data_IF_685829553800
#
_entry.id   IF_685829553800
#
_cell.length_a   1.000
_cell.length_b   1.000
_cell.length_c   1.000
_cell.angle_alpha   90.00
_cell.angle_beta   90.00
_cell.angle_gamma   90.00
#
_symmetry.space_group_name_H-M   'P 1'
#
loop_
_entity.id
_entity.type
_entity.pdbx_description
1 polymer ?
#
# COMPACT_ATOMS: atom_id res chain seq x y z
N UNK A 1 5.71 0.45 3.34
CA UNK A 1 6.36 -0.04 4.36
C UNK A 1 7.02 -1.30 3.57
N UNK A 2 7.21 -1.70 2.53
CA UNK A 2 7.74 -2.56 1.60
C UNK A 2 9.42 -2.87 1.56
N UNK A 3 10.32 -2.17 2.13
CA UNK A 3 11.60 -2.95 2.98
C UNK A 3 11.90 -3.32 4.00
N UNK A 4 12.55 -4.12 4.33
CA UNK A 4 13.77 -4.75 5.24
C UNK A 4 14.32 -3.84 6.36
N UNK A 5 14.04 -3.63 7.48
CA UNK A 5 14.41 -2.89 8.09
C UNK A 5 15.89 -3.49 9.63
N UNK A 6 16.73 -3.28 9.40
CA UNK A 6 17.76 -3.57 10.25
C UNK A 6 17.76 -2.41 11.48
N UNK A 7 18.10 -3.08 12.59
CA UNK A 7 19.37 -1.75 14.10
C UNK A 7 20.51 -2.67 13.35
N UNK A 8 21.44 -1.08 13.02
CA UNK A 8 22.85 -1.22 12.78
C UNK A 8 24.06 -1.66 13.99
N UNK A 9 22.96 -1.15 15.41
CA UNK A 9 23.96 -1.26 16.59
C UNK A 9 24.21 -2.79 17.60
N UNK A 10 22.65 -3.70 17.15
CA UNK A 10 22.31 -4.88 16.99
C UNK A 10 22.36 -5.98 16.14
N UNK A 11 21.95 -5.77 15.15
CA UNK A 11 21.89 -6.50 13.69
C UNK A 11 20.91 -6.98 13.87
N UNK A 12 19.76 -6.87 14.75
CA UNK A 12 18.37 -7.64 14.88
C UNK A 12 17.70 -6.36 13.27
N UNK A 13 16.74 -7.50 12.85
CA UNK A 13 15.91 -7.31 12.10
C UNK A 13 14.02 -6.86 12.94
N UNK A 14 14.16 -5.70 12.55
CA UNK A 14 12.93 -4.94 13.39
C UNK A 14 12.17 -5.09 12.14
N UNK A 15 11.59 -5.12 11.21
CA UNK A 15 10.87 -5.29 9.98
C UNK A 15 11.07 -5.72 8.93
N UNK A 16 10.21 -6.74 8.38
CA UNK A 16 10.53 -8.26 7.34
C UNK A 16 11.22 -9.62 8.27
N UNK A 17 10.87 -9.77 9.34
CA UNK A 17 11.47 -10.77 9.67
C UNK A 17 10.27 -12.06 9.88
N UNK A 18 11.49 -12.91 8.93
CA UNK A 18 10.66 -14.87 8.89
C UNK A 18 10.05 -15.27 10.23
N UNK A 19 9.41 -16.00 10.00
CA UNK A 19 8.51 -16.91 11.23
C UNK A 19 8.11 -15.88 12.57
N UNK A 20 7.36 -14.83 11.60
CA UNK A 20 7.13 -13.75 12.81
C UNK A 20 6.58 -14.12 14.21
N UNK A 21 5.69 -15.42 14.28
CA UNK A 21 4.88 -15.96 15.22
C UNK A 21 5.81 -17.01 15.95
N UNK A 22 7.00 -17.04 15.64
CA UNK A 22 7.50 -18.26 16.64
C UNK A 22 8.57 -17.30 17.56
N UNK A 23 8.17 -15.38 17.28
CA UNK A 23 8.46 -14.76 18.79
C UNK A 23 7.17 -14.32 19.71
N UNK A 24 8.09 -14.03 21.06
CA UNK A 24 6.83 -13.84 22.23
C UNK A 24 6.25 -12.54 21.39
N UNK A 25 4.84 -11.84 21.93
CA UNK A 25 4.25 -10.84 22.05
C UNK A 25 4.83 -9.68 22.55
N UNK A 26 5.57 -10.03 23.78
CA UNK A 26 7.15 -9.20 24.26
C UNK A 26 7.82 -8.60 22.99
N UNK A 27 8.38 -9.80 22.45
CA UNK A 27 9.73 -9.47 21.81
C UNK A 27 9.16 -8.78 20.55
N UNK A 28 7.65 -9.02 19.75
CA UNK A 28 7.34 -7.94 18.70
C UNK A 28 6.58 -6.91 18.74
N UNK A 29 6.27 -6.32 20.37
CA UNK A 29 6.31 -4.62 20.75
C UNK A 29 7.47 -4.18 21.00
N UNK A 30 8.58 -5.00 21.27
CA UNK A 30 9.54 -4.47 21.68
C UNK A 30 10.10 -3.82 20.21
N UNK A 31 10.38 -4.89 19.15
CA UNK A 31 11.06 -4.66 17.76
C UNK A 31 10.45 -3.21 17.43
N UNK A 32 8.68 -3.59 17.53
CA UNK A 32 8.07 -2.28 17.17
C UNK A 32 8.29 -0.89 17.15
N UNK A 33 8.18 -0.87 18.71
CA UNK A 33 8.87 0.49 19.70
C UNK A 33 10.31 1.21 19.47
N UNK A 34 10.91 -0.22 18.78
CA UNK A 34 12.51 0.26 18.07
C UNK A 34 12.37 1.10 16.39
N UNK A 35 11.35 0.79 16.25
CA UNK A 35 11.17 1.77 14.38
C UNK A 35 11.11 2.91 15.26
N UNK A 36 10.15 3.55 16.33
CA UNK A 36 10.16 4.93 16.76
C UNK A 36 11.86 5.66 16.36
N UNK A 37 11.79 6.85 15.33
CA UNK A 37 12.62 7.59 15.81
C UNK A 37 13.23 8.07 16.70
N UNK A 38 14.12 8.25 17.09
CA UNK A 38 14.82 8.99 18.06
C UNK A 38 15.09 10.49 18.13
N UNK A 39 15.18 11.03 18.91
CA UNK A 39 15.43 12.35 19.07
C UNK A 39 16.73 13.06 17.83
N UNK A 40 17.95 12.36 18.39
CA UNK A 40 18.92 12.07 17.06
C UNK A 40 18.55 12.03 15.73
N UNK A 41 18.00 11.17 15.49
CA UNK A 41 17.29 10.40 14.10
C UNK A 41 16.32 11.85 13.67
N UNK A 42 15.43 12.49 14.83
CA UNK A 42 15.06 13.51 14.29
C UNK A 42 15.75 14.72 14.11
N UNK A 43 16.87 15.07 14.87
CA UNK A 43 18.29 16.16 14.50
C UNK A 43 19.15 16.13 13.28
N UNK A 44 18.64 15.06 12.64
CA UNK A 44 19.30 14.43 11.66
C UNK A 44 20.49 13.32 11.53
N UNK A 45 20.56 12.68 12.36
CA UNK A 45 21.49 11.84 13.09
C UNK A 45 21.01 10.49 12.67
N UNK A 46 21.18 10.30 11.46
CA UNK A 46 20.24 9.06 10.62
C UNK A 46 21.42 7.89 10.81
N UNK A 47 20.81 7.09 10.22
CA UNK A 47 21.76 5.55 10.17
C UNK A 47 21.62 4.36 11.29
N UNK A 48 20.75 4.23 12.41
CA UNK A 48 20.93 3.27 13.35
C UNK A 48 19.97 2.21 12.67
N UNK A 49 19.01 2.76 12.19
CA UNK A 49 17.88 1.59 11.30
C UNK A 49 18.46 1.96 9.69
N UNK A 50 18.68 0.80 8.98
CA UNK A 50 18.83 0.90 7.57
C UNK A 50 18.05 -0.17 6.72
N UNK A 51 18.13 0.42 5.48
CA UNK A 51 17.21 -0.47 4.85
C UNK A 51 18.05 -1.83 3.91
N UNK A 52 17.96 -2.98 4.31
CA UNK A 52 18.07 -3.79 3.44
C UNK A 52 17.94 -4.63 2.64
N UNK A 53 16.90 -4.75 2.57
CA UNK A 53 16.36 -5.48 1.03
C UNK A 53 14.64 -4.75 1.04
N UNK A 54 13.97 -5.18 -0.54
CA UNK A 54 12.76 -5.20 -0.45
C UNK A 54 12.43 -6.55 0.25
N UNK A 55 10.86 -6.76 1.18
CA UNK A 55 10.42 -7.82 1.47
C UNK A 55 10.23 -8.89 0.91
N UNK A 56 10.93 -10.33 1.87
CA UNK A 56 11.11 -11.56 0.57
C UNK A 56 10.32 -12.27 1.43
N UNK A 57 9.41 -11.84 2.51
CA UNK A 57 8.34 -12.26 3.81
C UNK A 57 7.27 -11.77 3.65
N UNK A 58 6.28 -12.59 3.86
CA UNK A 58 4.59 -11.48 4.32
C UNK A 58 5.17 -11.10 5.15
N UNK A 59 4.04 -9.61 5.70
CA UNK A 59 4.59 -9.21 6.52
C UNK A 59 3.21 -8.30 7.00
N UNK A 60 2.78 -8.06 8.33
CA UNK A 60 1.56 -6.92 8.81
C UNK A 60 1.58 -6.12 9.38
N UNK A 61 0.89 -5.23 9.65
CA UNK A 61 0.88 -3.92 10.32
C UNK A 61 -0.47 -3.09 11.09
N UNK A 62 -0.99 -3.91 12.06
CA UNK A 62 -2.14 -3.15 12.52
C UNK A 62 -2.93 -1.90 12.55
N UNK A 63 -3.57 -2.08 11.30
CA UNK A 63 -4.34 -0.49 11.15
C UNK A 63 -4.03 -0.79 9.75
N UNK A 64 -2.35 -1.31 9.12
CA UNK A 64 -2.45 -0.99 7.80
C UNK A 64 -2.85 -2.51 6.91
N UNK A 65 -2.25 -3.71 7.90
CA UNK A 65 -2.97 -4.84 7.19
C UNK A 65 -1.51 -5.60 6.42
N UNK A 66 -1.70 -6.61 6.06
CA UNK A 66 -1.06 -7.33 5.29
C UNK A 66 -0.21 -6.64 3.89
N UNK A 67 1.30 -7.32 3.62
CA UNK A 67 1.85 -6.67 2.64
C UNK A 67 2.40 -8.32 2.13
N UNK A 68 2.26 -8.46 0.78
CA UNK A 68 2.75 -9.93 0.19
C UNK A 68 4.24 -9.16 0.05
N UNK A 69 5.25 -10.67 -0.19
CA UNK A 69 6.50 -10.27 -0.85
C UNK A 69 7.01 -9.60 -2.17
N UNK A 70 7.90 -9.36 -2.17
CA UNK A 70 8.11 -8.42 -3.72
C UNK A 70 9.14 -9.56 -4.65
N UNK A 71 9.56 -10.51 -4.11
CA UNK A 71 10.21 -11.61 -4.88
C UNK A 71 9.51 -12.14 -6.20
N UNK A 72 8.23 -12.57 -5.98
CA UNK A 72 7.74 -12.41 -7.71
C UNK A 72 7.87 -11.70 -8.49
N UNK A 73 7.86 -10.17 -8.55
CA UNK A 73 7.96 -8.77 -8.99
C UNK A 73 9.29 -9.03 -9.11
N UNK A 74 10.08 -9.06 -8.50
CA UNK A 74 11.42 -8.78 -8.93
C UNK A 74 11.95 -10.02 -9.74
N UNK A 75 11.75 -11.14 -9.43
CA UNK A 75 11.93 -12.61 -10.09
C UNK A 75 11.34 -12.60 -11.59
N UNK A 76 10.18 -11.97 -11.98
CA UNK A 76 9.60 -11.71 -13.16
C UNK A 76 10.49 -10.64 -13.76
N UNK A 77 10.93 -9.25 -13.02
CA UNK A 77 11.81 -8.23 -13.82
C UNK A 77 13.07 -8.79 -14.30
N UNK A 78 13.16 -9.93 -13.76
CA UNK A 78 14.79 -9.67 -13.73
C UNK A 78 15.02 -11.45 -14.79
N UNK A 79 13.80 -11.70 -15.29
CA UNK A 79 13.35 -12.95 -16.21
C UNK A 79 13.46 -11.96 -17.71
N UNK A 80 12.48 -11.14 -17.44
CA UNK A 80 12.33 -10.61 -18.58
C UNK A 80 13.15 -9.18 -19.21
N UNK A 81 14.28 -8.43 -17.79
CA UNK A 81 15.32 -8.04 -18.73
C UNK A 81 15.94 -8.32 -19.09
N UNK A 82 17.04 -7.46 -20.13
CA UNK A 82 18.53 -8.06 -20.96
C UNK A 82 19.16 -9.03 -19.88
N UNK A 83 19.43 -8.33 -18.72
CA UNK A 83 20.14 -8.87 -17.65
C UNK A 83 19.33 -9.02 -16.33
N UNK A 84 19.61 -9.91 -15.58
CA UNK A 84 19.47 -9.66 -14.36
C UNK A 84 19.87 -8.23 -13.34
N UNK A 85 21.16 -8.35 -13.67
CA UNK A 85 21.73 -7.10 -13.49
C UNK A 85 21.27 -5.47 -13.88
N UNK A 86 20.16 -5.35 -14.76
CA UNK A 86 19.31 -4.26 -15.64
C UNK A 86 18.51 -3.93 -14.62
N UNK A 87 18.53 -4.87 -13.42
CA UNK A 87 16.87 -4.59 -12.31
C UNK A 87 17.40 -4.83 -10.95
N UNK A 88 17.55 -3.45 -10.44
CA UNK A 88 17.80 -2.67 -8.79
C UNK A 88 16.51 -2.86 -8.24
N UNK A 89 16.56 -3.85 -7.26
CA UNK A 89 15.79 -3.52 -5.90
C UNK A 89 15.76 -2.46 -5.23
N UNK A 90 15.03 -1.44 -4.60
CA UNK A 90 15.39 -0.12 -3.95
C UNK A 90 14.96 -0.17 -2.65
N UNK A 91 15.52 -0.82 -1.22
CA UNK A 91 14.69 -0.37 -0.60
C UNK A 91 15.09 0.49 0.08
N UNK A 92 14.22 1.27 0.85
CA UNK A 92 14.67 2.67 1.60
C UNK A 92 13.66 2.53 2.39
N UNK A 93 14.58 3.53 4.08
CA UNK A 93 13.98 3.68 5.33
C UNK A 93 12.78 4.29 5.20
N UNK A 94 11.22 3.61 5.50
CA UNK A 94 9.98 4.21 5.29
C UNK A 94 9.65 4.82 6.43
N UNK A 95 10.41 4.60 7.40
CA UNK A 95 10.22 5.98 8.83
C UNK A 95 10.65 7.16 8.30
N UNK A 96 11.37 7.79 7.48
CA UNK A 96 11.89 8.60 6.91
C UNK A 96 11.35 9.51 5.79
N UNK A 97 11.18 10.52 5.67
CA UNK A 97 9.89 10.97 4.77
C UNK A 97 10.65 10.75 3.55
N UNK A 98 9.64 10.91 2.64
CA UNK A 98 9.37 10.60 1.17
C UNK A 98 10.26 11.43 0.49
N UNK A 99 10.45 13.09 0.99
CA UNK A 99 11.67 13.51 0.30
C UNK A 99 12.88 13.39 0.46
N UNK A 100 13.62 12.90 1.49
CA UNK A 100 14.68 12.23 1.76
C UNK A 100 14.41 10.88 1.35
N UNK A 101 13.92 9.96 1.09
CA UNK A 101 14.12 8.61 0.12
C UNK A 101 13.81 9.12 -1.19
N UNK A 102 13.68 10.32 -1.36
CA UNK A 102 13.53 10.62 -2.81
C UNK A 102 14.80 11.25 -3.24
N UNK A 103 15.43 11.89 -2.84
CA UNK A 103 17.00 11.89 -3.10
C UNK A 103 17.56 10.49 -3.13
N UNK A 104 17.80 9.67 -2.13
CA UNK A 104 18.19 8.14 -2.47
C UNK A 104 18.25 7.97 -3.28
N UNK A 105 16.41 8.10 -3.79
CA UNK A 105 16.34 6.72 -4.89
C UNK A 105 16.83 7.46 -6.62
N UNK A 106 16.87 8.87 -6.54
CA UNK A 106 17.69 9.29 -7.67
C UNK A 106 18.92 9.20 -7.97
N UNK A 107 20.24 9.35 -6.58
CA UNK A 107 21.36 8.80 -6.19
C UNK A 107 21.51 7.61 -7.03
N UNK A 108 20.76 6.42 -6.42
CA UNK A 108 20.78 5.41 -6.81
C UNK A 108 20.09 4.68 -8.10
N UNK A 109 19.02 5.57 -8.66
CA UNK A 109 18.66 5.38 -9.78
C UNK A 109 19.91 5.75 -11.24
N UNK A 110 20.63 7.10 -10.89
CA UNK A 110 21.81 7.52 -11.44
C UNK A 110 22.66 6.76 -12.06
N UNK A 111 22.96 6.02 -10.49
CA UNK A 111 24.09 5.34 -10.36
C UNK A 111 24.50 4.07 -11.12
N UNK A 112 23.03 3.45 -11.01
CA UNK A 112 22.54 2.24 -11.67
C UNK A 112 22.51 2.05 -13.10
N UNK A 113 21.79 3.31 -13.47
CA UNK A 113 21.52 3.34 -15.08
C UNK A 113 23.71 3.61 -15.42
N UNK A 114 23.99 4.66 -15.09
CA UNK A 114 25.63 4.44 -15.36
C UNK A 114 26.22 3.23 -15.13
N UNK A 115 26.36 2.22 -14.53
CA UNK A 115 26.91 1.06 -13.91
C UNK A 115 26.22 -0.25 -15.19
N UNK A 116 24.99 0.08 -15.44
CA UNK A 116 24.02 -0.60 -16.49
C UNK A 116 24.62 -0.39 -17.62
N UNK A 117 24.79 1.04 -18.36
CA UNK A 117 25.35 1.10 -19.64
C UNK A 117 26.77 0.75 -19.84
N UNK A 118 27.62 0.92 -19.06
CA UNK A 118 28.80 0.34 -18.78
C UNK A 118 28.87 -1.00 -18.44
N UNK A 119 28.08 -2.29 -18.85
CA UNK A 119 27.79 -3.11 -18.54
C UNK A 119 28.20 -4.46 -19.76
N UNK A 120 28.86 -5.21 -20.26
CA UNK A 120 29.03 -5.84 -21.20
C UNK A 120 27.64 -5.76 -21.99
N UNK A 121 26.62 -6.75 -21.38
CA UNK A 121 25.90 -7.19 -21.74
C UNK A 121 24.44 -6.30 -22.22
N UNK A 122 24.82 -4.74 -21.88
CA UNK A 122 24.24 -3.70 -22.65
C UNK A 122 25.01 -3.78 -23.69
N UNK A 123 25.84 -3.86 -23.90
CA UNK A 123 26.92 -3.50 -25.22
C UNK A 123 26.18 -4.23 -25.81
N UNK A 124 26.41 -5.95 -25.32
CA UNK A 124 26.21 -6.37 -26.81
C UNK A 124 24.61 -6.50 -27.53
N UNK A 125 23.84 -6.28 -26.43
CA UNK A 125 22.01 -6.09 -26.52
C UNK A 125 22.57 -4.52 -27.80
N UNK A 126 22.89 -3.80 -27.45
CA UNK A 126 23.06 -2.83 -28.35
C UNK A 126 23.77 -3.22 -29.83
N UNK A 127 24.44 -3.94 -29.99
CA UNK A 127 25.15 -4.06 -31.17
C UNK A 127 24.07 -4.81 -31.44
N UNK A 128 23.36 -6.43 -31.50
CA UNK A 128 22.77 -7.44 -31.61
C UNK A 128 21.18 -6.94 -31.71
N UNK A 129 20.89 -5.46 -31.07
CA UNK A 129 19.55 -5.03 -31.72
C UNK A 129 19.84 -4.35 -32.79
N UNK A 130 20.59 -3.60 -33.09
CA UNK A 130 20.65 -1.74 -33.66
C UNK A 130 20.02 -1.04 -33.11
N UNK A 131 20.11 -1.16 -31.71
CA UNK A 131 19.03 0.04 -30.72
C UNK A 131 19.75 0.96 -31.00
N UNK A 132 19.93 2.39 -31.52
CA UNK A 132 20.22 3.72 -31.74
C UNK A 132 20.18 4.69 -30.14
N UNK A 133 19.25 4.16 -29.87
CA UNK A 133 18.78 5.03 -28.44
C UNK A 133 19.21 4.74 -26.88
N UNK A 134 19.55 4.99 -26.33
CA UNK A 134 20.01 4.76 -24.82
C UNK A 134 19.45 4.33 -23.72
N UNK A 135 20.03 3.38 -23.25
CA UNK A 135 19.09 2.85 -21.80
C UNK A 135 18.76 3.69 -20.81
N UNK A 136 17.39 3.42 -20.84
CA UNK A 136 17.06 4.86 -19.84
C UNK A 136 16.20 3.90 -18.67
N UNK A 137 15.76 4.43 -17.65
CA UNK A 137 14.99 4.08 -16.44
C UNK A 137 13.50 3.41 -16.14
N UNK A 138 13.20 2.51 -15.88
CA UNK A 138 12.05 2.15 -16.05
C UNK A 138 11.63 2.19 -14.38
N UNK A 139 10.84 2.88 -13.95
CA UNK A 139 10.25 2.62 -12.39
C UNK A 139 8.87 2.04 -12.42
N UNK A 140 8.99 0.71 -11.49
CA UNK A 140 7.85 0.30 -11.12
C UNK A 140 8.12 0.14 -9.38
N UNK A 141 7.07 0.93 -9.00
CA UNK A 141 6.66 1.32 -7.48
C UNK A 141 5.46 0.88 -6.97
N UNK A 142 5.74 0.14 -5.59
CA UNK A 142 3.70 0.34 -4.98
C UNK A 142 4.04 1.12 -3.61
N UNK A 143 2.83 1.64 -3.50
CA UNK A 143 2.16 2.66 -2.55
C UNK A 143 3.31 3.70 -2.31
N UNK A 144 3.32 3.24 -1.18
CA UNK A 144 4.55 5.09 -0.91
C UNK A 144 5.65 5.41 -2.05
N UNK A 145 6.37 3.86 -2.90
CA UNK A 145 7.53 4.14 -3.14
C UNK A 145 7.09 5.20 -4.71
N UNK A 146 5.37 5.35 -5.61
CA UNK A 146 4.89 6.18 -6.62
C UNK A 146 5.72 7.51 -5.69
N UNK A 147 5.52 7.90 -4.75
CA UNK A 147 5.35 9.42 -4.03
C UNK A 147 6.85 9.55 -4.22
N UNK A 148 7.76 8.50 -3.84
CA UNK A 148 9.21 8.80 -3.87
C UNK A 148 9.54 9.25 -5.89
N UNK A 149 9.03 8.51 -6.46
CA UNK A 149 9.40 8.79 -7.58
C UNK A 149 8.87 10.28 -8.54
N UNK A 150 7.58 10.75 -8.09
CA UNK A 150 7.24 12.18 -7.54
C UNK A 150 7.97 13.12 -7.23
N UNK A 151 9.22 12.80 -6.04
CA UNK A 151 9.91 13.53 -6.03
C UNK A 151 11.25 13.70 -6.63
N UNK A 152 11.10 12.49 -7.86
CA UNK A 152 12.30 12.48 -8.67
C UNK A 152 12.37 13.58 -9.76
N UNK A 153 11.01 14.04 -9.98
CA UNK A 153 10.18 14.95 -10.88
C UNK A 153 10.95 16.55 -10.43
N UNK A 154 11.47 16.80 -9.19
CA UNK A 154 11.63 18.01 -8.40
C UNK A 154 13.36 17.83 -8.36
N UNK A 155 13.95 16.99 -8.57
CA UNK A 155 15.08 17.00 -8.24
C UNK A 155 15.87 17.41 -9.90
N UNK A 156 17.16 18.50 -10.35
CA UNK A 156 17.46 18.84 -11.47
C UNK A 156 18.24 17.47 -11.92
N UNK A 157 17.83 16.95 -13.38
CA UNK A 157 18.14 16.45 -14.36
C UNK A 157 17.68 14.81 -13.93
N UNK A 158 17.15 14.47 -12.75
CA UNK A 158 16.54 13.12 -12.17
C UNK A 158 15.93 12.63 -13.50
N UNK A 159 14.88 13.08 -13.73
CA UNK A 159 13.73 13.09 -14.85
C UNK A 159 14.22 13.03 -16.06
N UNK A 160 15.25 13.23 -16.21
CA UNK A 160 15.93 13.54 -18.03
C UNK A 160 16.23 11.59 -18.45
N UNK A 161 16.39 10.48 -17.18
CA UNK A 161 16.59 9.52 -17.12
C UNK A 161 15.44 8.66 -17.66
N UNK A 162 14.69 8.75 -17.25
CA UNK A 162 13.31 8.15 -16.81
C UNK A 162 12.41 7.94 -18.59
N UNK A 163 12.50 6.31 -18.90
CA UNK A 163 11.99 5.71 -20.16
C UNK A 163 10.35 5.96 -19.69
N UNK A 164 10.26 5.23 -18.73
CA UNK A 164 8.53 5.15 -17.76
C UNK A 164 8.59 5.09 -16.70
N UNK A 165 7.29 4.91 -16.43
CA UNK A 165 6.69 4.79 -14.49
C UNK A 165 5.83 4.11 -14.50
N UNK A 166 5.69 3.33 -13.71
CA UNK A 166 4.52 2.09 -13.52
C UNK A 166 4.26 2.70 -11.67
N UNK A 167 3.02 2.77 -11.44
CA UNK A 167 2.74 2.67 -10.25
C UNK A 167 1.04 1.82 -9.49
N UNK A 168 1.90 1.20 -8.62
CA UNK A 168 0.26 0.64 -8.15
C UNK A 168 0.12 0.80 -6.75
N UNK A 169 -0.75 1.35 -6.39
CA UNK A 169 -1.64 1.62 -5.36
C UNK A 169 -1.24 2.76 -4.84
N UNK A 170 -0.16 3.92 -5.33
CA UNK A 170 0.06 5.10 -4.98
C UNK A 170 -0.49 6.13 -4.50
N UNK A 171 -0.58 6.07 -3.16
CA UNK A 171 -1.67 7.67 -2.44
C UNK A 171 -0.80 8.63 -2.50
N UNK A 172 -1.15 9.09 -3.52
CA UNK A 172 -0.21 10.40 -4.88
C UNK A 172 -1.19 11.63 -3.78
N UNK A 173 -2.86 11.41 -3.19
CA UNK A 173 -3.32 12.75 -1.87
C UNK A 173 -3.63 12.13 -0.92
N UNK A 174 -2.52 11.04 -0.01
CA UNK A 174 -2.77 9.83 0.72
C UNK A 174 -3.80 9.72 0.94
N UNK A 175 -4.09 9.06 2.31
CA UNK A 175 -4.68 7.86 2.86
C UNK A 175 -5.69 8.38 4.34
N UNK A 176 -6.52 8.19 4.42
CA UNK A 176 -7.53 7.93 5.66
C UNK A 176 -6.55 7.32 6.21
N UNK A 177 -6.58 6.27 6.06
CA UNK A 177 -5.82 4.94 6.94
C UNK A 177 -4.75 5.80 7.62
N UNK A 178 -4.13 6.75 7.22
CA UNK A 178 -2.69 7.38 7.68
C UNK A 178 -3.43 8.05 8.98
N UNK A 179 -4.69 8.62 9.04
CA UNK A 179 -4.81 9.49 9.86
C UNK A 179 -5.64 8.56 11.77
N UNK A 180 -6.28 7.01 10.39
CA UNK A 180 -6.62 5.95 11.61
C UNK A 180 -5.33 5.62 12.50
N UNK A 181 -4.17 5.69 11.56
CA UNK A 181 -3.02 4.77 12.56
C UNK A 181 -2.61 6.03 13.91
N UNK A 182 -3.15 7.10 13.36
CA UNK A 182 -2.41 8.29 14.40
C UNK A 182 -3.86 8.56 15.41
N UNK A 183 -4.46 8.28 15.16
CA UNK A 183 -5.98 7.97 16.25
C UNK A 183 -5.66 6.55 17.17
N UNK A 184 -4.79 5.81 16.26
CA UNK A 184 -4.61 4.08 17.14
C UNK A 184 -5.21 3.74 18.41
N UNK A 185 -4.85 5.26 19.12
CA UNK A 185 -4.60 5.06 20.93
C UNK A 185 -5.68 5.26 21.50
N UNK A 186 -7.31 5.27 20.80
CA UNK A 186 -8.16 5.24 21.56
C UNK A 186 -9.43 4.80 20.68
N UNK A 187 -9.24 3.49 20.84
CA UNK A 187 -10.60 2.77 21.18
C UNK A 187 -10.57 1.80 19.68
N UNK A 188 -9.38 1.51 18.85
CA UNK A 188 -9.78 0.21 17.71
C UNK A 188 -9.13 -0.58 18.51
N UNK A 189 -9.65 -1.84 18.30
CA UNK A 189 -9.48 -3.45 18.58
C UNK A 189 -8.42 -3.79 17.64
N UNK A 190 -7.04 -3.36 17.89
CA UNK A 190 -5.81 -3.55 17.39
C UNK A 190 -5.17 -4.61 18.04
N UNK A 191 -4.07 -5.55 17.78
CA UNK A 191 -3.33 -6.60 18.95
C UNK A 191 -2.46 -5.95 19.33
N UNK A 192 -2.00 -4.84 19.07
CA UNK A 192 -1.00 -3.79 19.67
C UNK A 192 -1.53 -2.93 20.59
N UNK A 193 -1.34 -3.14 22.02
CA UNK A 193 -1.22 -1.67 22.79
C UNK A 193 -1.52 -0.56 22.14
N UNK A 194 -2.20 0.35 22.40
CA UNK A 194 -2.75 1.34 21.64
C UNK A 194 -1.16 2.66 22.22
N UNK A 195 -0.69 2.43 23.14
CA UNK A 195 0.54 3.39 23.54
C UNK A 195 1.79 2.94 22.14
N UNK A 196 2.04 1.64 21.85
CA UNK A 196 3.56 1.37 21.16
C UNK A 196 2.84 1.89 19.32
N UNK A 197 1.81 1.62 19.62
CA UNK A 197 1.47 2.47 17.82
C UNK A 197 1.24 4.15 17.81
N UNK A 198 0.81 4.59 19.00
CA UNK A 198 0.65 6.04 19.24
C UNK A 198 2.72 6.42 18.94
N UNK A 199 3.65 5.62 19.75
CA UNK A 199 4.62 6.50 19.93
C UNK A 199 5.41 5.83 18.57
N UNK A 200 5.03 4.94 17.93
CA UNK A 200 5.94 5.35 16.60
C UNK A 200 5.32 5.94 15.35
N UNK A 201 4.02 6.13 15.91
CA UNK A 201 3.60 6.69 14.46
C UNK A 201 3.63 8.04 14.70
N UNK A 202 3.87 8.67 16.13
CA UNK A 202 4.31 10.13 15.96
C UNK A 202 5.98 10.75 15.86
N UNK A 203 6.83 9.31 15.68
CA UNK A 203 7.63 10.11 14.97
C UNK A 203 8.55 9.58 14.05
N UNK A 204 7.68 9.45 12.83
CA UNK A 204 7.89 8.66 11.19
C UNK A 204 7.17 9.96 10.56
N UNK A 205 8.61 10.69 10.13
CA UNK A 205 7.71 10.92 9.00
C UNK A 205 7.15 11.05 7.76
N UNK A 206 7.69 9.94 7.27
CA UNK A 206 6.89 8.83 6.30
C UNK A 206 5.50 8.73 6.59
N UNK A 207 5.40 8.40 7.49
CA UNK A 207 4.03 8.07 8.09
C UNK A 207 2.47 9.92 7.84
N UNK A 208 3.33 10.74 8.10
CA UNK A 208 2.82 12.24 7.78
C UNK A 208 2.63 12.40 6.53
N UNK A 209 3.75 11.92 5.35
CA UNK A 209 3.32 12.16 4.34
C UNK A 209 2.41 11.30 3.45
N UNK A 210 2.06 10.69 4.21
CA UNK A 210 0.65 9.80 3.54
C UNK A 210 -0.65 10.40 4.22
N UNK A 211 -0.52 11.35 5.23
CA UNK A 211 -1.90 11.96 5.21
C UNK A 211 -2.68 12.98 4.40
N UNK A 212 -4.05 12.67 4.14
CA UNK A 212 -4.43 13.10 3.24
C UNK A 212 -5.01 13.91 2.52
N UNK A 213 -4.71 14.81 1.19
CA UNK A 213 -4.77 15.69 0.84
C UNK A 213 -5.87 16.69 -0.02
N UNK A 214 -7.37 15.53 0.35
CA UNK A 214 -8.57 15.76 -0.29
C UNK A 214 -8.89 16.03 0.72
N UNK A 215 -10.25 16.57 -0.19
CA UNK A 215 -11.76 16.68 1.14
C UNK A 215 -12.26 15.10 1.64
N UNK A 216 -12.02 15.42 3.19
CA UNK A 216 -11.74 13.56 3.30
C UNK A 216 -12.45 13.81 4.99
N UNK A 217 -12.50 14.88 5.50
CA UNK A 217 -13.00 15.55 7.25
C UNK A 217 -14.76 15.89 7.04
N UNK A 218 -15.29 15.12 7.86
CA UNK A 218 -16.91 15.08 7.59
C UNK A 218 -16.72 16.80 8.36
N UNK A 219 -17.39 17.67 7.96
CA UNK A 219 -17.60 19.05 8.69
C UNK A 219 -19.02 19.44 8.00
N UNK A 220 -19.94 19.18 9.01
CA UNK A 220 -21.76 19.71 8.84
C UNK A 220 -22.14 18.14 7.45
N UNK A 221 -22.94 18.52 6.78
CA UNK A 221 -23.39 17.95 5.56
C UNK A 221 -22.30 17.70 4.38
N UNK A 222 -20.67 18.37 4.73
CA UNK A 222 -20.14 18.66 3.39
C UNK A 222 -18.48 17.62 3.84
N UNK A 223 -17.66 17.60 3.13
CA UNK A 223 -16.26 17.26 3.50
C UNK A 223 -15.15 18.48 3.44
N UNK A 224 -14.29 18.69 4.47
CA UNK A 224 -13.16 19.44 3.67
C UNK A 224 -11.88 19.06 4.08
N UNK A 225 -10.58 19.73 3.57
CA UNK A 225 -9.92 19.23 3.64
C UNK A 225 -8.62 19.45 5.07
N UNK A 226 -7.65 18.47 5.41
CA UNK A 226 -7.71 18.61 6.69
C UNK A 226 -6.69 19.78 7.19
N UNK A 227 -6.40 20.42 8.54
CA UNK A 227 -5.91 21.11 8.81
C UNK A 227 -4.81 20.77 9.83
N UNK A 228 -3.60 21.19 10.46
CA UNK A 228 -2.76 21.17 11.39
C UNK A 228 -3.47 20.48 12.34
N UNK A 229 -4.02 21.18 12.92
CA UNK A 229 -5.11 21.16 14.01
C UNK A 229 -6.14 20.12 14.15
N UNK A 230 -6.42 19.82 13.01
CA UNK A 230 -6.92 18.54 13.47
C UNK A 230 -6.55 16.95 13.30
N UNK A 231 -5.31 17.46 13.07
CA UNK A 231 -4.42 16.08 13.25
C UNK A 231 -3.44 16.12 14.49
N UNK A 232 -2.98 17.25 15.35
CA UNK A 232 -2.71 17.82 16.75
C UNK A 232 -3.67 17.28 17.64
N UNK A 233 -5.49 17.54 17.14
CA UNK A 233 -6.25 16.79 18.22
C UNK A 233 -6.37 15.55 18.23
N UNK A 234 -5.56 14.74 17.00
CA UNK A 234 -5.65 13.18 16.87
C UNK A 234 -4.71 12.96 17.68
N UNK A 235 -3.38 13.79 18.50
CA UNK A 235 -2.22 13.34 19.10
C UNK A 235 -1.27 13.45 17.87
N UNK A 236 -1.20 13.74 16.75
CA UNK A 236 -0.07 13.63 16.31
C UNK A 236 0.78 15.06 16.66
N UNK A 237 1.66 15.28 15.69
CA UNK A 237 3.05 15.52 15.69
C UNK A 237 2.99 17.48 15.08
N UNK A 238 2.83 18.12 15.30
CA UNK A 238 2.24 19.59 14.68
C UNK A 238 3.46 19.85 13.59
N UNK A 239 4.77 19.78 13.87
CA UNK A 239 5.67 20.39 13.10
C UNK A 239 5.61 19.15 11.98
N UNK A 240 5.57 17.79 12.46
CA UNK A 240 5.68 16.80 11.01
C UNK A 240 4.59 17.26 10.25
N UNK A 241 3.34 17.52 10.94
CA UNK A 241 1.92 17.87 10.09
C UNK A 241 2.05 19.06 9.08
N UNK A 242 2.64 20.24 9.50
CA UNK A 242 2.67 21.53 9.25
C UNK A 242 4.08 21.10 7.83
N UNK A 243 4.96 20.19 8.01
CA UNK A 243 6.00 20.05 7.19
C UNK A 243 5.39 19.28 5.91
N UNK A 244 4.86 18.10 6.57
CA UNK A 244 4.04 17.14 4.89
C UNK A 244 3.05 17.93 4.05
N UNK A 245 1.74 18.81 5.20
CA UNK A 245 0.67 19.11 4.36
C UNK A 245 1.19 20.39 3.62
N UNK A 246 2.73 21.22 4.14
CA UNK A 246 3.37 21.97 3.22
C UNK A 246 3.70 21.11 1.68
N UNK A 247 4.51 19.85 1.98
CA UNK A 247 5.43 19.13 0.80
C UNK A 247 3.92 18.86 0.22
N UNK A 248 2.89 17.99 0.29
CA UNK A 248 2.02 17.47 -0.33
C UNK A 248 1.25 18.82 -1.50
N UNK A 249 1.19 20.17 -0.45
CA UNK A 249 0.59 21.24 -1.50
C UNK A 249 1.48 22.05 -2.78
N UNK A 250 3.28 21.51 -2.37
CA UNK A 250 3.92 21.83 -3.38
C UNK A 250 4.51 21.05 -4.85
N UNK A 251 3.26 19.71 -4.28
CA UNK A 251 3.93 18.75 -5.04
C UNK A 251 2.32 18.29 -5.85
N UNK A 252 1.22 18.98 -5.53
CA UNK A 252 -0.25 18.96 -5.72
C UNK A 252 0.02 18.73 -7.49
N UNK A 253 0.92 19.57 -8.20
CA UNK A 253 0.64 19.68 -9.00
C UNK A 253 1.54 19.02 -10.54
N UNK A 254 2.11 17.99 -9.77
CA UNK A 254 2.89 17.47 -10.53
C UNK A 254 3.16 16.36 -11.08
N UNK A 255 2.93 16.33 -12.44
CA UNK A 255 2.65 15.31 -13.42
C UNK A 255 3.84 14.56 -13.71
N UNK A 256 3.59 12.97 -13.85
CA UNK A 256 4.56 12.18 -14.13
C UNK A 256 5.15 11.94 -15.75
N UNK A 257 5.54 12.27 -16.41
CA UNK A 257 5.67 11.66 -17.95
C UNK A 257 6.06 10.35 -17.86
N UNK A 258 5.18 9.59 -19.29
CA UNK A 258 4.72 8.49 -19.38
C UNK A 258 4.58 7.13 -18.44
N UNK A 259 3.40 7.32 -17.74
CA UNK A 259 3.21 7.09 -16.29
C UNK A 259 1.98 5.60 -16.86
N UNK A 260 2.05 4.66 -16.45
CA UNK A 260 1.05 3.20 -16.33
C UNK A 260 0.87 3.74 -14.78
N UNK A 261 -0.89 4.20 -14.95
CA UNK A 261 -1.11 3.90 -13.23
C UNK A 261 -2.26 2.83 -13.00
N UNK A 262 -1.63 1.57 -11.86
CA UNK A 262 -2.35 0.65 -11.88
C UNK A 262 -3.03 1.15 -10.55
N UNK A 263 -4.55 1.11 -10.28
CA UNK A 263 -5.27 1.70 -9.35
C UNK A 263 -6.10 0.51 -8.63
N UNK A 264 -5.89 -0.05 -7.20
CA UNK A 264 -6.97 -1.00 -6.79
C UNK A 264 -8.03 -0.82 -6.54
N UNK A 265 -9.29 -1.14 -6.78
CA UNK A 265 -10.40 -0.91 -6.76
C UNK A 265 -11.22 -2.61 -5.96
N UNK A 266 -12.73 -1.75 -5.97
CA UNK A 266 -13.68 -2.77 -5.89
C UNK A 266 -13.22 -3.75 -3.89
N UNK A 267 -12.45 -2.85 -3.60
CA UNK A 267 -11.91 -3.24 -1.96
C UNK A 267 -12.51 -2.01 -1.28
N UNK A 268 -13.66 -2.83 -0.26
CA UNK A 268 -14.00 -1.62 0.39
C UNK A 268 -13.07 -0.83 1.55
N UNK A 269 -12.80 0.65 1.38
CA UNK A 269 -11.69 1.14 1.62
C UNK A 269 -12.21 2.70 2.02
N UNK A 270 -11.69 2.90 3.73
CA UNK A 270 -11.81 4.60 3.94
C UNK A 270 -11.39 5.40 3.09
N UNK A 271 -12.87 6.39 2.93
CA UNK A 271 -12.74 7.04 1.86
C UNK A 271 -12.14 8.49 2.51
N UNK A 272 -13.70 8.80 3.47
CA UNK A 272 -13.08 9.54 4.49
C UNK A 272 -13.31 9.56 6.10
N UNK A 273 -13.71 10.44 6.81
CA UNK A 273 -13.76 10.23 8.42
C UNK A 273 -14.55 11.35 8.91
N UNK A 274 -15.25 11.32 10.57
CA UNK A 274 -15.72 12.03 11.14
C UNK A 274 -14.58 12.25 12.32
N UNK A 275 -14.60 12.99 13.31
CA UNK A 275 -14.26 13.63 14.68
C UNK A 275 -15.73 13.55 15.22
N UNK A 276 -15.33 11.99 16.63
CA UNK A 276 -16.30 11.88 17.21
C UNK A 276 -15.29 11.51 18.66
N UNK A 277 -16.06 12.65 19.54
CA UNK A 277 -15.61 12.57 20.94
C UNK A 277 -13.86 12.58 21.16
N UNK A 278 -13.00 13.51 20.27
CA UNK A 278 -11.58 13.07 20.00
C UNK A 278 -11.30 12.18 19.15
N UNK A 279 -12.26 10.94 18.33
CA UNK A 279 -11.50 10.40 17.75
C UNK A 279 -11.98 10.27 16.40
N UNK A 280 -11.14 9.69 15.36
CA UNK A 280 -11.49 9.73 13.69
C UNK A 280 -12.29 8.36 13.55
N UNK A 281 -12.89 8.21 13.09
CA UNK A 281 -14.22 7.67 12.68
C UNK A 281 -14.33 7.21 11.47
N UNK A 282 -13.85 6.06 10.48
CA UNK A 282 -13.39 5.96 9.45
C UNK A 282 -15.25 5.83 8.82
N UNK A 283 -15.33 6.37 7.25
CA UNK A 283 -16.54 6.44 6.12
C UNK A 283 -15.95 5.97 4.82
N UNK A 284 -16.82 4.87 4.56
CA UNK A 284 -16.62 4.09 3.45
C UNK A 284 -17.31 4.90 2.21
N UNK A 285 -17.33 5.87 2.51
CA UNK A 285 -18.19 7.16 1.49
C UNK A 285 -17.51 8.67 1.29
N UNK A 286 -18.08 8.64 0.36
CA UNK A 286 -17.95 10.41 -0.31
C UNK A 286 -18.94 11.27 -0.73
N UNK A 287 -18.94 12.46 -0.28
CA UNK A 287 -20.01 13.03 -0.70
C UNK A 287 -19.67 13.28 -2.09
N UNK A 288 -21.09 13.85 -3.06
CA UNK A 288 -20.58 14.13 -3.84
C UNK A 288 -20.85 15.56 -4.39
N UNK A 289 -19.82 16.03 -5.33
CA UNK A 289 -20.01 17.59 -5.47
C UNK A 289 -19.77 17.18 -7.35
N UNK A 290 -20.90 18.27 -7.69
CA UNK A 290 -21.50 18.47 -9.24
C UNK A 290 -21.17 20.25 -9.35
N UNK A 291 -19.74 20.81 -10.35
CA UNK A 291 -19.60 21.67 -10.62
C UNK A 291 -19.02 23.11 -9.15
N UNK A 292 -18.72 22.34 -8.24
CA UNK A 292 -18.16 22.87 -7.06
C UNK A 292 -19.23 23.08 -5.98
N UNK A 293 -20.28 22.66 -5.85
CA UNK A 293 -21.94 22.52 -5.67
C UNK A 293 -21.97 21.40 -4.89
N UNK A 294 -22.62 20.98 -3.50
CA UNK A 294 -22.68 19.76 -2.77
C UNK A 294 -23.83 19.21 -3.17
N UNK A 295 -24.05 18.28 -4.18
CA UNK A 295 -25.59 17.90 -4.43
C UNK A 295 -25.94 17.06 -3.55
N UNK A 296 -27.54 17.49 -3.43
CA UNK A 296 -28.59 17.23 -2.17
C UNK A 296 -29.26 16.07 -2.97
N UNK A 297 -30.11 15.13 -2.41
CA UNK A 297 -31.12 14.71 -2.83
C UNK A 297 -32.68 15.33 -2.39
N UNK A 298 -33.72 14.63 -2.96
CA UNK A 298 -35.07 15.69 -2.81
C UNK A 298 -35.43 15.91 -1.32
N UNK A 299 -34.99 15.16 -0.42
CA UNK A 299 -35.10 15.38 0.60
C UNK A 299 -34.43 16.56 1.35
N UNK A 300 -33.16 17.05 0.73
CA UNK A 300 -31.93 18.10 0.88
C UNK A 300 -31.02 17.41 1.76
N UNK A 301 -30.52 16.43 1.76
CA UNK A 301 -29.37 15.44 2.28
C UNK A 301 -28.26 15.14 1.39
N UNK A 302 -27.08 15.55 1.67
CA UNK A 302 -26.49 15.41 0.91
C UNK A 302 -25.94 13.61 0.01
N UNK A 303 -26.18 13.70 -0.94
CA UNK A 303 -25.94 12.48 -1.67
C UNK A 303 -24.51 11.94 -1.29
N UNK A 304 -24.14 10.67 -0.90
CA UNK A 304 -22.67 10.10 -0.64
C UNK A 304 -22.99 9.02 -1.90
N UNK A 305 -21.75 8.80 -1.95
CA UNK A 305 -21.31 7.59 -3.17
C UNK A 305 -20.17 6.24 -2.72
N UNK A 306 -19.94 5.41 -2.54
CA UNK A 306 -19.11 4.40 -1.78
C UNK A 306 -18.27 4.57 -3.58
N UNK A 307 -17.22 5.20 -3.15
CA UNK A 307 -16.31 4.95 -4.24
C UNK A 307 -14.93 3.70 -4.51
N UNK A 308 -14.99 2.93 -3.97
CA UNK A 308 -14.00 1.99 -3.17
C UNK A 308 -12.87 2.36 -3.11
N UNK A 309 -11.53 0.94 -3.37
CA UNK A 309 -10.73 0.98 -3.54
C UNK A 309 -9.51 0.18 -3.26
N UNK A 310 -8.75 0.01 -2.59
CA UNK A 310 -7.38 -1.35 -2.51
C UNK A 310 -7.76 -1.64 -0.79
N UNK A 311 -8.43 -1.33 -0.28
CA UNK A 311 -8.27 -1.88 1.26
C UNK A 311 -7.31 -0.76 1.98
N UNK A 312 -6.54 0.07 1.58
CA UNK A 312 -5.99 1.03 2.04
C UNK A 312 -6.13 2.74 1.17
N UNK A 313 -6.36 2.72 -0.15
CA UNK A 313 -6.10 4.13 -0.73
C UNK A 313 -7.38 3.81 -1.48
N UNK A 314 -7.99 4.97 -1.45
CA UNK A 314 -9.28 5.74 -1.67
C UNK A 314 -8.97 5.29 -3.84
N UNK A 315 -9.32 5.05 -4.47
CA UNK A 315 -9.30 5.19 -5.55
C UNK A 315 -9.18 5.93 -6.39
N UNK A 316 -9.75 7.25 -5.99
CA UNK A 316 -9.39 8.63 -7.11
C UNK A 316 -8.25 9.40 -6.01
N UNK A 317 -7.63 9.15 -4.53
CA UNK A 317 -6.64 9.45 -4.52
C UNK A 317 -5.27 8.35 -4.27
N UNK A 318 -5.61 7.80 -5.38
CA UNK A 318 -4.33 7.49 -6.50
C UNK A 318 -4.20 7.89 -7.75
N UNK A 319 -5.03 8.65 -8.00
CA UNK A 319 -5.21 9.30 -9.52
C UNK A 319 -4.57 10.86 -9.63
N UNK A 320 -3.40 10.60 -10.76
CA UNK A 320 -2.71 12.13 -11.54
C UNK A 320 -3.98 12.61 -12.32
N UNK A 321 -3.85 13.62 -12.28
CA UNK A 321 -4.39 14.30 -13.56
C UNK A 321 -3.52 14.02 -15.17
N UNK A 322 -4.73 13.86 -15.66
CA UNK A 322 -4.67 13.33 -17.39
C UNK A 322 -3.78 11.80 -17.33
N UNK A 323 -3.88 10.61 -16.44
CA UNK A 323 -3.29 9.90 -16.31
C UNK A 323 -4.40 9.00 -17.10
N UNK A 324 -4.81 8.00 -17.14
CA UNK A 324 -5.61 7.44 -17.38
C UNK A 324 -5.45 5.77 -16.27
N UNK A 325 -6.10 5.48 -15.62
CA UNK A 325 -6.36 4.50 -14.60
C UNK A 325 -6.38 2.87 -15.17
N UNK A 326 -5.44 2.13 -14.95
CA UNK A 326 -5.53 0.44 -15.14
C UNK A 326 -5.86 0.23 -13.59
N UNK A 327 -7.41 0.38 -13.25
CA UNK A 327 -7.86 -0.53 -12.66
C UNK A 327 -7.03 -2.32 -12.15
N UNK A 328 -7.24 -2.45 -10.82
CA UNK A 328 -7.03 -4.05 -10.48
C UNK A 328 -7.75 -4.34 -9.35
N UNK A 329 -8.80 -5.46 -9.14
CA UNK A 329 -9.74 -5.62 -7.88
C UNK A 329 -9.02 -6.25 -7.45
N UNK A 330 -7.85 -5.66 -6.45
CA UNK A 330 -6.86 -6.62 -4.92
C UNK A 330 -7.24 -5.52 -3.95
N UNK A 331 -6.42 -6.41 -3.03
CA UNK A 331 -6.44 -5.45 -1.62
C UNK A 331 -5.02 -4.75 -2.22
N UNK A 332 -4.62 -3.76 -1.36
CA UNK A 332 -2.96 -3.42 -1.49
C UNK A 332 -1.69 -4.01 -1.20
N UNK A 333 -1.76 -4.63 -0.32
CA UNK A 333 -0.99 -5.39 0.14
C UNK A 333 -0.32 -6.22 -0.72
N UNK A 334 -1.43 -7.11 -1.81
CA UNK A 334 -1.22 -8.00 -2.80
C UNK A 334 -0.93 -7.57 -4.15
N UNK A 335 -1.13 -6.02 -4.85
CA UNK A 335 -1.10 -5.49 -5.62
C UNK A 335 0.50 -5.82 -6.17
N UNK A 336 1.53 -5.59 -5.90
CA UNK A 336 2.55 -6.75 -6.51
C UNK A 336 2.75 -7.78 -7.40
N UNK A 337 1.87 -8.85 -6.14
CA UNK A 337 1.92 -9.76 -6.71
C UNK A 337 0.58 -10.42 -8.03
N UNK A 338 0.04 -9.41 -7.93
CA UNK A 338 -1.19 -9.62 -9.61
C UNK A 338 -0.43 -9.86 -10.32
N UNK A 339 -1.38 -10.77 -11.19
CA UNK A 339 -0.52 -10.68 -12.77
C UNK A 339 -0.83 -9.58 -13.44
N UNK A 340 -1.63 -8.38 -13.35
CA UNK A 340 -2.12 -7.79 -14.17
C UNK A 340 -1.01 -6.44 -13.78
N UNK A 341 -0.53 -6.72 -12.40
CA UNK A 341 0.52 -5.59 -12.24
C UNK A 341 1.64 -6.20 -13.01
N UNK A 342 1.92 -7.94 -12.88
CA UNK A 342 3.37 -8.35 -13.37
C UNK A 342 3.57 -7.97 -14.56
N UNK A 343 2.63 -8.08 -15.71
CA UNK A 343 2.05 -8.48 -16.98
C UNK A 343 2.42 -6.84 -17.16
N UNK A 344 2.07 -5.95 -16.90
CA UNK A 344 2.17 -4.51 -16.92
C UNK A 344 3.78 -4.33 -16.68
N UNK A 345 4.37 -4.34 -16.02
CA UNK A 345 6.06 -3.86 -14.95
C UNK A 345 6.64 -5.03 -16.20
N UNK A 346 6.56 -6.27 -16.55
CA UNK A 346 7.13 -7.19 -18.08
C UNK A 346 7.45 -6.51 -18.94
N UNK A 347 6.48 -6.39 -19.40
CA UNK A 347 5.35 -5.98 -20.37
C UNK A 347 6.50 -4.47 -20.54
N UNK A 348 5.94 -3.87 -20.01
CA UNK A 348 7.16 -2.32 -20.16
C UNK A 348 8.43 -2.56 -20.63
N UNK A 349 9.54 -3.56 -20.19
CA UNK A 349 10.57 -4.08 -20.28
C UNK A 349 11.02 -3.79 -22.32
N UNK A 350 9.67 -4.91 -22.49
CA UNK A 350 9.80 -4.73 -24.16
C UNK A 350 8.78 -3.58 -24.79
N UNK A 351 8.46 -2.75 -24.17
CA UNK A 351 7.93 -1.09 -25.34
C UNK A 351 6.58 -1.18 -24.69
N UNK A 352 5.80 -2.43 -24.09
CA UNK A 352 4.18 -2.06 -23.65
C UNK A 352 3.99 -0.91 -23.01
N UNK A 353 3.30 0.27 -23.41
CA UNK A 353 3.38 1.57 -22.73
C UNK A 353 1.54 1.35 -21.80
N UNK A 354 0.30 0.62 -22.35
CA UNK A 354 -0.41 0.42 -21.84
C UNK A 354 -1.10 -1.10 -22.04
N UNK A 355 -1.68 -1.18 -21.19
CA UNK A 355 -2.47 -2.75 -21.51
C UNK A 355 -2.99 -2.95 -22.34
N UNK A 356 -4.25 -2.08 -23.05
CA UNK A 356 -4.47 -2.26 -24.33
C UNK A 356 -3.54 -2.81 -25.67
N UNK A 357 -2.61 -2.69 -24.91
CA UNK A 357 -1.73 -4.01 -26.11
C UNK A 357 -1.30 -4.61 -25.86
N UNK A 358 -2.07 -5.28 -24.52
CA UNK A 358 -1.71 -6.57 -24.13
C UNK A 358 -3.13 -7.55 -24.56
N UNK A 359 -4.32 -6.59 -25.16
CA UNK A 359 -5.99 -6.66 -25.43
C UNK A 359 -6.30 -7.06 -24.18
N UNK A 360 -7.84 -7.76 -24.27
CA UNK A 360 -8.61 -8.27 -22.93
C UNK A 360 -7.97 -9.17 -21.71
N UNK A 361 -6.93 -9.08 -21.55
CA UNK A 361 -6.04 -9.84 -20.60
C UNK A 361 -5.99 -9.40 -19.28
N UNK A 362 -6.38 -7.57 -19.19
CA UNK A 362 -6.22 -7.58 -17.74
C UNK A 362 -8.56 -7.98 -17.38
N UNK A 363 -8.12 -8.85 -16.73
CA UNK A 363 -9.56 -9.25 -15.57
C UNK A 363 -10.44 -7.79 -15.25
N UNK A 364 -11.76 -8.24 -15.71
CA UNK A 364 -13.03 -7.46 -15.36
C UNK A 364 -13.12 -7.38 -14.14
N UNK A 365 -12.24 -7.53 -13.17
CA UNK A 365 -12.19 -6.89 -11.87
C UNK A 365 -13.41 -6.81 -11.16
N UNK A 366 -14.43 -7.92 -11.40
CA UNK A 366 -15.54 -7.83 -10.21
C UNK A 366 -15.73 -7.87 -8.95
N UNK A 367 -14.68 -8.62 -8.40
CA UNK A 367 -15.03 -9.18 -7.04
C UNK A 367 -14.34 -8.07 -6.05
N UNK A 368 -14.82 -8.18 -4.81
CA UNK A 368 -14.71 -7.18 -3.68
C UNK A 368 -14.28 -8.56 -2.40
N UNK A 369 -13.33 -8.60 -1.92
CA UNK A 369 -12.88 -9.19 -0.85
C UNK A 369 -12.88 -8.27 0.64
N UNK A 370 -13.72 -8.72 1.46
CA UNK A 370 -13.63 -8.41 2.98
C UNK A 370 -13.19 -9.30 4.10
N UNK A 371 -12.36 -9.56 4.57
CA UNK A 371 -12.34 -10.26 5.77
C UNK A 371 -11.18 -9.08 7.01
N UNK A 372 -11.63 -9.24 8.05
CA UNK A 372 -11.07 -8.38 9.44
C UNK A 372 -9.43 -8.54 8.87
N UNK A 373 -8.90 -7.45 9.65
CA UNK A 373 -7.22 -7.95 9.83
C UNK A 373 -6.67 -8.37 10.41
N UNK A 374 -7.44 -8.57 11.50
CA UNK A 374 -7.51 -9.48 12.64
C UNK A 374 -8.51 -10.45 13.45
N UNK A 375 -7.75 -11.69 13.48
CA UNK A 375 -8.95 -12.78 13.99
C UNK A 375 -8.50 -13.14 15.26
N UNK A 376 -8.91 -14.00 16.40
CA UNK A 376 -8.85 -14.89 17.84
C UNK A 376 -8.69 -15.80 17.11
N UNK A 377 -7.56 -16.84 17.59
CA UNK A 377 -7.63 -18.38 17.25
C UNK A 377 -8.75 -19.19 18.06
N UNK A 378 -9.29 -19.98 17.28
CA UNK A 378 -10.41 -20.69 17.94
C UNK A 378 -11.75 -19.85 17.81
N UNK A 379 -11.79 -18.84 17.53
CA UNK A 379 -13.41 -17.93 17.22
C UNK A 379 -13.46 -17.58 15.97
N UNK A 380 -14.82 -17.55 15.02
CA UNK A 380 -15.02 -17.61 13.60
C UNK A 380 -14.98 -16.27 13.61
N UNK A 381 -14.18 -16.22 12.07
CA UNK A 381 -14.60 -14.70 11.48
C UNK A 381 -14.86 -14.77 10.42
N UNK A 382 -15.57 -13.38 9.89
CA UNK A 382 -16.60 -13.85 8.98
C UNK A 382 -15.41 -13.38 7.70
N UNK A 383 -15.51 -13.61 6.41
CA UNK A 383 -14.97 -13.58 5.02
C UNK A 383 -16.48 -12.97 3.96
N UNK A 384 -16.79 -12.12 3.63
CA UNK A 384 -17.48 -11.69 2.84
C UNK A 384 -16.57 -11.47 1.22
N UNK A 385 -17.54 -11.60 0.45
CA UNK A 385 -17.01 -11.54 -1.04
C UNK A 385 -18.50 -10.39 -1.48
N UNK A 386 -18.37 -9.19 -2.56
CA UNK A 386 -18.63 -8.54 -3.14
C UNK A 386 -18.37 -8.73 -4.57
N UNK A 387 -19.58 -8.63 -5.62
CA UNK A 387 -19.24 -8.67 -7.20
C UNK A 387 -20.35 -10.21 -7.76
N UNK A 388 -20.65 -10.60 -6.93
CA UNK A 388 -21.14 -12.23 -7.33
C UNK A 388 -22.17 -12.04 -6.07
N UNK A 389 -23.61 -12.91 -6.50
CA UNK A 389 -24.60 -13.47 -5.31
C UNK A 389 -24.72 -15.10 -5.81
N UNK A 390 -23.66 -15.60 -6.52
CA UNK A 390 -23.72 -17.14 -6.94
C UNK A 390 -22.42 -17.85 -6.47
N UNK A 391 -23.15 -18.95 -5.57
CA UNK A 391 -21.63 -19.47 -4.92
C UNK A 391 -20.82 -20.74 -5.32
N UNK A 392 -21.27 -20.44 -6.40
CA UNK A 392 -21.33 -22.04 -7.28
C UNK A 392 -19.86 -21.25 -8.63
N UNK A 393 -19.99 -20.14 -8.82
CA UNK A 393 -18.81 -18.83 -9.55
C UNK A 393 -17.60 -19.46 -8.82
N UNK A 394 -17.43 -19.27 -7.72
CA UNK A 394 -16.16 -18.91 -6.67
C UNK A 394 -15.55 -20.04 -5.42
N UNK A 395 -14.62 -19.99 -5.50
CA UNK A 395 -13.78 -21.00 -4.68
C UNK A 395 -12.90 -19.78 -3.47
N UNK A 396 -13.31 -20.21 -2.44
CA UNK A 396 -12.84 -19.61 -1.20
C UNK A 396 -11.60 -20.65 -0.52
N UNK A 397 -10.41 -20.38 -0.36
CA UNK A 397 -8.96 -20.74 -0.01
C UNK A 397 -8.84 -20.13 1.16
N UNK A 398 -8.04 -20.83 2.48
CA UNK A 398 -7.62 -19.55 4.08
C UNK A 398 -6.05 -20.56 3.73
N UNK A 399 -5.01 -19.76 3.44
CA UNK A 399 -3.61 -20.53 3.91
C UNK A 399 -3.16 -20.46 4.92
N UNK A 400 -2.42 -21.42 5.50
CA UNK A 400 -1.53 -20.26 6.76
C UNK A 400 -0.11 -19.93 5.38
N UNK A 401 0.60 -18.69 6.11
CA UNK A 401 1.60 -18.14 5.07
C UNK A 401 2.88 -18.54 5.78
N UNK A 402 2.95 -18.57 6.96
CA UNK A 402 4.20 -18.73 8.17
C UNK A 402 4.65 -19.93 8.76
N UNK A 403 4.44 -21.15 7.94
CA UNK A 403 5.51 -22.37 8.04
C UNK A 403 4.58 -23.57 8.46
N UNK A 404 3.58 -23.04 8.82
CA UNK A 404 2.31 -24.74 9.34
C UNK A 404 2.34 -25.48 7.86
N UNK A 405 1.88 -24.55 6.54
CA UNK A 405 1.19 -25.27 5.34
C UNK A 405 -0.49 -25.71 6.05
N UNK A 406 -1.05 -25.23 6.83
CA UNK A 406 -2.68 -25.45 6.78
C UNK A 406 -3.28 -24.77 5.82
N UNK A 407 -4.46 -25.53 5.54
CA UNK A 407 -5.23 -25.01 4.14
C UNK A 407 -6.16 -25.24 4.66
N UNK A 408 -7.80 -24.44 4.18
CA UNK A 408 -9.12 -24.45 4.90
C UNK A 408 -9.57 -24.22 3.14
N UNK A 409 -10.88 -24.74 3.70
CA UNK A 409 -11.75 -24.09 2.41
C UNK A 409 -13.36 -23.86 3.22
N UNK A 410 -12.93 -22.95 3.22
CA UNK A 410 -14.60 -22.16 3.65
C UNK A 410 -15.71 -22.08 2.73
N UNK A 411 -16.89 -22.33 3.09
CA UNK A 411 -18.08 -22.46 1.86
C UNK A 411 -18.47 -21.00 2.10
N UNK A 412 -18.77 -20.47 1.10
CA UNK A 412 -18.75 -19.24 0.74
C UNK A 412 -20.36 -19.59 0.62
N UNK A 413 -21.63 -18.53 0.85
CA UNK A 413 -22.87 -18.61 0.56
C UNK A 413 -23.43 -17.39 0.85
N UNK A 414 -24.92 -16.74 0.29
CA UNK A 414 -25.64 -15.87 0.10
C UNK A 414 -25.32 -15.17 1.81
N UNK A 415 -24.71 -14.08 1.50
CA UNK A 415 -24.67 -13.21 2.94
C UNK A 415 -25.98 -13.02 2.91
N UNK A 416 -26.70 -12.65 4.35
CA UNK A 416 -27.80 -12.51 4.49
C UNK A 416 -28.05 -11.09 5.30
N UNK A 417 -26.95 -10.47 5.40
CA UNK A 417 -26.95 -9.05 6.02
C UNK A 417 -26.95 -7.99 4.94
N UNK A 418 -26.26 -8.26 3.78
CA UNK A 418 -25.60 -7.45 3.00
C UNK A 418 -26.23 -8.30 1.20
N UNK A 419 -27.15 -7.98 0.55
CA UNK A 419 -27.73 -8.15 -0.54
C UNK A 419 -26.68 -8.16 -1.48
N UNK A 420 -26.57 -9.21 -2.47
CA UNK A 420 -25.75 -8.85 -3.47
C UNK A 420 -24.21 -9.86 -3.39
N UNK A 421 -24.40 -10.01 -2.00
CA UNK A 421 -22.72 -10.32 -1.60
C UNK A 421 -22.76 -11.82 -0.98
N UNK A 422 -21.70 -12.46 -1.12
CA UNK A 422 -21.48 -13.66 -0.62
C UNK A 422 -20.55 -13.91 1.19
N UNK A 423 -20.73 -14.49 1.72
CA UNK A 423 -20.18 -14.80 3.02
C UNK A 423 -19.89 -15.84 3.62
N UNK A 424 -18.85 -16.08 4.30
CA UNK A 424 -18.25 -17.54 4.87
C UNK A 424 -18.02 -17.35 6.13
N UNK A 425 -17.35 -18.02 7.20
CA UNK A 425 -17.26 -18.31 8.41
C UNK A 425 -15.94 -19.08 8.49
N UNK A 426 -15.01 -18.46 9.08
CA UNK A 426 -13.81 -19.19 9.10
C UNK A 426 -12.98 -19.66 10.31
N UNK A 427 -12.94 -20.63 10.96
CA UNK A 427 -12.17 -20.63 12.38
C UNK A 427 -10.75 -21.13 11.96
N UNK A 428 -9.49 -20.80 12.57
CA UNK A 428 -8.58 -20.75 12.38
C UNK A 428 -7.74 -21.49 14.05
N UNK A 429 -7.53 -22.60 13.75
CA UNK A 429 -6.67 -23.53 15.11
C UNK A 429 -5.23 -22.66 15.55
N UNK A 430 -4.62 -21.75 15.22
CA UNK A 430 -3.35 -21.58 15.66
C UNK A 430 -3.54 -19.95 15.41
N UNK A 431 -2.35 -19.53 16.33
CA UNK A 431 -1.71 -18.53 15.79
C UNK A 431 -0.94 -18.38 13.97
N UNK A 432 -1.06 -17.26 13.30
CA UNK A 432 -0.59 -17.58 12.51
C UNK A 432 -1.00 -15.95 11.34
N UNK A 433 -0.48 -15.96 10.33
CA UNK A 433 -0.88 -15.04 8.89
C UNK A 433 -1.61 -15.89 7.51
N UNK A 434 -2.89 -15.81 7.79
CA UNK A 434 -3.35 -16.72 6.89
C UNK A 434 -3.69 -15.83 5.60
N UNK A 435 -3.62 -16.15 4.55
CA UNK A 435 -4.13 -15.38 3.36
C UNK A 435 -5.59 -16.19 2.72
N UNK A 436 -6.47 -15.53 3.06
CA UNK A 436 -7.61 -15.71 2.05
C UNK A 436 -7.63 -15.31 0.74
N UNK A 437 -8.02 -16.29 -0.27
CA UNK A 437 -7.78 -16.47 -1.57
C UNK A 437 -8.99 -16.59 -2.28
N UNK A 438 -10.04 -15.63 -3.33
CA UNK A 438 -11.09 -16.39 -3.90
C UNK A 438 -10.70 -16.42 -5.08
N UNK A 439 -11.15 -17.29 -5.86
CA UNK A 439 -10.68 -17.96 -6.87
C UNK A 439 -12.24 -17.67 -8.03
N UNK A 440 -12.45 -17.77 -9.24
CA UNK A 440 -13.50 -17.64 -9.93
C UNK A 440 -13.95 -16.40 -11.10
N UNK A 441 -12.41 -16.12 -11.23
CA UNK A 441 -12.46 -15.11 -12.25
C UNK A 441 -11.09 -15.36 -12.81
N UNK A 442 -10.86 -13.92 -14.28
CA UNK A 442 -9.71 -14.18 -14.71
C UNK A 442 -8.18 -14.59 -13.71
N UNK A 443 -8.44 -13.43 -12.58
CA UNK A 443 -7.56 -13.31 -11.68
C UNK A 443 -7.77 -14.04 -9.80
N UNK A 444 -7.32 -14.80 -9.24
CA UNK A 444 -7.70 -15.00 -7.57
C UNK A 444 -7.30 -13.29 -6.75
N UNK A 445 -8.67 -13.15 -6.09
CA UNK A 445 -8.76 -11.70 -5.02
C UNK A 445 -8.08 -12.18 -3.79
N UNK A 446 -7.49 -11.35 -3.21
CA UNK A 446 -6.65 -12.37 -1.70
C UNK A 446 -6.45 -11.00 -0.31
N UNK A 447 -6.70 -11.76 0.36
CA UNK A 447 -6.14 -10.53 1.71
C UNK A 447 -5.56 -11.78 2.36
N UNK A 448 -4.54 -10.80 3.17
CA UNK A 448 -4.27 -11.26 4.60
C UNK A 448 -4.63 -10.87 6.17
N UNK A 449 -4.78 -11.87 6.29
CA UNK A 449 -5.83 -12.15 8.09
C UNK A 449 -4.59 -12.51 9.28
N UNK A 450 -4.21 -11.92 10.12
CA UNK A 450 -3.34 -12.11 11.48
C UNK A 450 -4.45 -12.85 12.30
N UNK A 451 -4.07 -13.94 12.87
CA UNK A 451 -4.86 -14.39 13.68
C UNK A 451 -3.80 -14.70 14.99
N UNK A 452 -4.29 -13.83 16.69
CA UNK A 452 -3.71 -14.47 17.69
C UNK A 452 -4.52 -15.00 18.93
N UNK A 453 -4.42 -14.98 20.11
CA UNK A 453 -5.23 -15.25 21.59
C UNK A 453 -5.08 -14.15 21.86
N UNK A 454 -6.10 -13.84 22.53
CA UNK A 454 -6.69 -13.34 23.46
C UNK A 454 -6.05 -12.67 24.69
N UNK A 455 -5.02 -13.25 25.13
CA UNK A 455 -3.77 -12.67 26.01
C UNK A 455 -3.14 -12.09 25.59
N UNK A 456 -3.01 -11.29 23.99
CA UNK A 456 -2.56 -10.56 23.20
C UNK A 456 -2.64 -9.02 23.08
N UNK A 457 -4.21 -9.48 23.52
CA UNK A 457 -4.78 -7.87 23.44
C UNK A 457 -4.79 -7.15 24.54
N UNK A 458 -3.86 -6.85 25.13
CA UNK A 458 -4.10 -5.90 26.49
C UNK A 458 -2.92 -4.84 26.47
#
# INVERSE_FOLDING_TARGET
MGSELVDTSTGDVLWGVPELFRYTIRRHRRRLRSLALTDEERAGRIGRVTPRALLSVCEWLPGLGGIEPYSRLVGRLRRGAVHPAAVLPFPYDWRLSVRHNGALLAEAAHRHLEAWRAHPAHTDHMIRTGEDRPAGILFVAHSMGGLLIRELFHIPGAADEIRGVITAGTPFQGSVKAVLMMNSGRGAPLPLPADVLREITHTMPGLYDLLPSYRCLQDGDDMRALTVSDITALGGDRGLTEDSLGWQRDRAGTALSKHSMIVGTEQPTAQSFRMDAGRAVAQHHMVIRRHGELRRDEGGKPVTEDRRGDGTVYRFAAHLLGVREIPVAQQHGSLPRSSGVLDVAVGALSGLRHPEELGDVLGDGRYGLDAPHWALVGEPFTIRLTGTDDPAAVDCLVEETTGSGLTLRPVLRRDRDVPGSLSAHCTVPGPGLYRVEISGGSEPVSQLVLAGSAADGD
#
